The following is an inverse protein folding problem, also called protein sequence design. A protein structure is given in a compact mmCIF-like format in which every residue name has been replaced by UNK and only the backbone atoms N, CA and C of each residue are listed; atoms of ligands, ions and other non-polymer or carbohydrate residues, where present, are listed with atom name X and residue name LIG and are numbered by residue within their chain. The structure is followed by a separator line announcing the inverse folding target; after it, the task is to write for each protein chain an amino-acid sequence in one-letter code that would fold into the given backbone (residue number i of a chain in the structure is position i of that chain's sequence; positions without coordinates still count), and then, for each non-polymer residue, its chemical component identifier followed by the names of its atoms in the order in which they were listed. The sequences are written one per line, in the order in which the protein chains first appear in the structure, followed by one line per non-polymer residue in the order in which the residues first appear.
data_IF_834449093758
#
_entry.id   IF_834449093758
#
_cell.length_a   1.000
_cell.length_b   1.000
_cell.length_c   1.000
_cell.angle_alpha   90.00
_cell.angle_beta   90.00
_cell.angle_gamma   90.00
#
_symmetry.space_group_name_H-M   'P 1'
#
loop_
_entity.id
_entity.type
_entity.pdbx_description
1 polymer ?
#
# COMPACT_ATOMS: atom_id res chain seq x y z
N UNK A 1 4.48 14.02 34.15
CA UNK A 1 4.02 13.14 33.19
C UNK A 1 3.57 13.00 31.59
N UNK A 2 4.42 12.52 30.60
CA UNK A 2 4.65 12.60 29.74
C UNK A 2 3.51 11.85 28.94
N UNK A 3 2.29 12.71 28.70
CA UNK A 3 1.10 11.54 27.86
C UNK A 3 2.20 11.00 26.87
N UNK A 4 1.33 9.68 26.74
CA UNK A 4 2.05 8.73 25.36
C UNK A 4 1.24 9.68 24.42
N UNK A 5 2.51 9.64 23.32
CA UNK A 5 2.23 9.62 22.26
C UNK A 5 1.03 8.61 21.42
N UNK A 6 0.07 9.67 20.44
CA UNK A 6 -0.45 8.65 19.96
C UNK A 6 -0.07 7.83 18.83
N UNK A 7 0.09 6.36 19.01
CA UNK A 7 0.40 5.21 18.16
C UNK A 7 -0.20 5.90 16.65
N UNK A 8 0.23 6.66 15.52
CA UNK A 8 -0.61 7.58 14.32
C UNK A 8 0.05 6.84 13.14
N UNK A 9 0.79 5.82 13.41
CA UNK A 9 1.28 4.50 12.23
C UNK A 9 0.40 3.62 11.57
N UNK A 10 -0.17 2.83 12.62
CA UNK A 10 -1.16 1.92 12.55
C UNK A 10 -2.37 2.42 11.60
N UNK A 11 -3.08 3.69 12.05
CA UNK A 11 -3.57 4.80 10.84
C UNK A 11 -3.18 5.05 9.84
N UNK A 12 -1.99 5.33 10.09
CA UNK A 12 -1.15 6.01 8.68
C UNK A 12 -1.49 4.95 7.61
N UNK A 13 -0.63 3.46 8.16
CA UNK A 13 -0.79 2.68 7.33
C UNK A 13 -2.44 1.87 6.32
N UNK A 14 -3.24 1.97 7.23
CA UNK A 14 -4.43 1.85 6.63
C UNK A 14 -5.28 2.65 5.63
N UNK A 15 -4.88 4.12 6.30
CA UNK A 15 -4.94 5.13 5.35
C UNK A 15 -4.72 5.22 4.01
N UNK A 16 -3.36 4.47 3.86
CA UNK A 16 -2.03 3.92 2.54
C UNK A 16 -2.81 3.16 1.91
N UNK A 17 -3.25 1.93 2.85
CA UNK A 17 -3.95 1.04 2.25
C UNK A 17 -5.25 1.05 1.29
N UNK A 18 -5.81 2.10 1.90
CA UNK A 18 -7.35 2.72 1.41
C UNK A 18 -6.97 3.24 -0.06
N UNK A 19 -5.72 4.11 0.23
CA UNK A 19 -5.57 5.12 -1.19
C UNK A 19 -4.96 4.12 -2.17
N UNK A 20 -4.30 2.92 -1.86
CA UNK A 20 -3.88 1.86 -2.82
C UNK A 20 -4.61 1.05 -3.07
N UNK A 21 -6.14 0.42 -2.53
CA UNK A 21 -7.29 -0.12 -3.34
C UNK A 21 -7.68 1.07 -4.21
N UNK A 22 -8.31 2.15 -3.92
CA UNK A 22 -8.07 3.56 -4.68
C UNK A 22 -7.84 3.24 -6.23
N UNK A 23 -6.27 3.55 -6.08
CA UNK A 23 -5.07 3.52 -7.12
C UNK A 23 -5.59 1.77 -8.16
N UNK A 24 -5.82 1.07 -7.87
CA UNK A 24 -6.08 -0.29 -8.25
C UNK A 24 -7.17 -0.17 -9.08
N UNK A 25 -8.38 0.19 -7.94
CA UNK A 25 -9.96 0.46 -8.81
C UNK A 25 -9.76 0.98 -9.73
N UNK A 26 -9.35 2.14 -10.13
CA UNK A 26 -8.98 3.50 -11.34
C UNK A 26 -8.75 2.64 -12.51
N UNK A 27 -7.58 1.73 -11.69
CA UNK A 27 -6.73 0.72 -12.85
C UNK A 27 -7.59 -0.64 -13.52
N UNK A 28 -8.13 -1.15 -12.77
CA UNK A 28 -8.83 -2.16 -13.14
C UNK A 28 -10.48 -1.27 -13.95
N UNK A 29 -10.77 0.09 -13.94
CA UNK A 29 -11.58 0.93 -14.77
C UNK A 29 -10.93 0.77 -15.97
N UNK A 30 -10.01 0.97 -15.85
CA UNK A 30 -8.97 1.01 -17.37
C UNK A 30 -8.96 -0.09 -18.16
N UNK A 31 -8.75 -1.03 -17.31
CA UNK A 31 -9.11 -2.25 -17.99
C UNK A 31 -10.18 -2.61 -18.39
N UNK A 32 -10.83 -2.79 -17.94
CA UNK A 32 -12.35 -3.49 -18.52
C UNK A 32 -13.00 -2.70 -19.23
N UNK A 33 -12.62 -1.19 -19.75
CA UNK A 33 -12.79 -0.73 -21.06
C UNK A 33 -11.50 -0.20 -21.42
N UNK A 34 -10.11 -1.36 -21.71
CA UNK A 34 -8.76 -1.14 -22.38
C UNK A 34 -9.08 -1.29 -23.96
N UNK A 35 -10.09 -1.07 -24.59
CA UNK A 35 -9.92 -0.69 -26.31
C UNK A 35 -10.04 0.48 -26.49
N UNK A 36 -11.19 0.79 -25.21
CA UNK A 36 -11.47 2.29 -25.25
C UNK A 36 -10.41 3.13 -24.94
N UNK A 37 -9.92 2.59 -24.05
CA UNK A 37 -8.51 3.85 -23.44
C UNK A 37 -7.15 3.68 -24.88
N UNK A 38 -7.27 2.36 -25.58
CA UNK A 38 -6.24 2.34 -26.53
C UNK A 38 -5.10 1.36 -26.49
N UNK A 39 -5.46 0.86 -24.37
CA UNK A 39 -4.48 0.38 -24.13
C UNK A 39 -4.18 -1.11 -24.68
N UNK A 40 -3.02 -1.53 -25.60
CA UNK A 40 -2.42 -2.97 -26.00
C UNK A 40 -2.27 -3.50 -25.29
N UNK A 41 -3.02 -5.23 -25.43
CA UNK A 41 -2.84 -6.47 -24.88
C UNK A 41 -1.71 -6.42 -24.05
N UNK A 42 -0.63 -5.87 -24.08
CA UNK A 42 0.53 -5.79 -23.43
C UNK A 42 0.49 -5.10 -22.16
N UNK A 43 -0.27 -4.11 -22.33
CA UNK A 43 0.26 -2.84 -21.15
C UNK A 43 -1.06 -3.31 -20.07
N UNK A 44 -2.03 -3.80 -20.95
CA UNK A 44 -3.05 -4.23 -20.17
C UNK A 44 -2.72 -5.35 -19.24
N UNK A 45 -1.89 -6.45 -20.00
CA UNK A 45 -1.27 -7.26 -18.79
C UNK A 45 0.10 -6.65 -17.63
N UNK A 46 0.75 -5.87 -18.06
CA UNK A 46 1.36 -4.81 -17.23
C UNK A 46 0.80 -4.07 -16.48
N UNK A 47 -0.27 -3.82 -16.47
CA UNK A 47 -1.06 -2.82 -15.65
C UNK A 47 -2.25 -3.78 -14.59
N UNK A 48 -2.20 -4.73 -15.38
CA UNK A 48 -2.36 -6.28 -14.30
C UNK A 48 -1.61 -6.42 -13.45
N UNK A 49 -0.38 -6.33 -13.93
CA UNK A 49 0.16 -7.00 -12.77
C UNK A 49 1.04 -5.72 -11.70
N UNK A 50 0.82 -4.70 -12.42
CA UNK A 50 0.98 -3.48 -11.45
C UNK A 50 -0.43 -3.63 -10.04
N UNK A 51 -1.38 -3.73 -10.84
CA UNK A 51 -2.64 -3.83 -10.06
C UNK A 51 -2.30 -5.05 -8.88
N UNK A 52 -2.16 -5.79 -8.98
CA UNK A 52 -1.68 -7.24 -8.31
C UNK A 52 -0.81 -6.71 -7.12
N UNK A 53 0.44 -6.31 -7.80
CA UNK A 53 1.15 -5.70 -6.58
C UNK A 53 0.92 -4.90 -5.63
N UNK A 54 -0.13 -3.63 -6.10
CA UNK A 54 -0.62 -2.66 -5.16
C UNK A 54 -1.53 -3.24 -4.15
N UNK A 55 -2.23 -4.17 -5.04
CA UNK A 55 -3.53 -5.01 -3.64
C UNK A 55 -2.43 -5.91 -2.64
N UNK A 56 -1.27 -5.96 -3.39
CA UNK A 56 -0.57 -7.07 -2.49
C UNK A 56 -0.14 -6.23 -1.30
N UNK A 57 0.48 -4.94 -1.57
CA UNK A 57 1.06 -3.89 -0.80
C UNK A 57 0.02 -3.62 0.05
N UNK A 58 -1.01 -3.57 -0.30
CA UNK A 58 -2.31 -2.66 0.78
C UNK A 58 -2.76 -3.60 2.00
N UNK A 59 -2.68 -4.87 1.40
CA UNK A 59 -3.05 -6.12 2.40
C UNK A 59 -1.81 -6.01 3.24
N UNK A 60 -0.17 -5.66 2.60
CA UNK A 60 0.96 -6.25 3.73
C UNK A 60 0.51 -4.75 4.61
N UNK A 61 0.23 -3.74 4.44
CA UNK A 61 0.13 -2.77 5.40
C UNK A 61 -1.21 -2.56 6.41
N UNK A 62 -1.94 -3.21 6.38
CA UNK A 62 -3.45 -4.11 6.52
C UNK A 62 -2.96 -4.59 7.65
N UNK A 63 -2.21 -5.48 7.96
CA UNK A 63 -1.79 -6.61 7.99
C UNK A 63 -0.80 -5.74 9.22
N UNK A 64 0.30 -5.63 9.15
CA UNK A 64 0.96 -4.47 9.75
C UNK A 64 0.45 -3.24 10.16
N UNK A 65 -0.78 -2.67 10.57
CA UNK A 65 -1.31 -1.89 11.13
C UNK A 65 -1.83 -2.46 12.60
N UNK A 66 -2.85 -3.91 12.23
CA UNK A 66 -2.70 -4.76 12.86
C UNK A 66 -1.71 -6.00 13.77
N UNK A 67 -0.69 -5.78 13.59
CA UNK A 67 0.49 -6.77 14.25
C UNK A 67 1.06 -5.16 15.42
N UNK A 68 1.35 -4.12 14.49
CA UNK A 68 1.18 -2.87 15.43
C UNK A 68 0.57 -2.68 16.67
N UNK A 69 -1.07 -2.64 16.51
CA UNK A 69 -1.58 -2.62 17.22
C UNK A 69 -1.94 -4.14 18.15
N UNK A 70 -1.75 -5.39 17.93
CA UNK A 70 -1.30 -6.03 18.47
C UNK A 70 -0.25 -5.94 19.81
N UNK A 71 1.08 -6.03 19.31
CA UNK A 71 1.75 -5.76 19.49
C UNK A 71 1.95 -4.74 21.09
N UNK A 72 1.00 -3.42 20.37
CA UNK A 72 0.79 -2.30 21.44
C UNK A 72 -0.10 -3.05 22.84
N UNK A 73 -1.38 -3.57 22.25
CA UNK A 73 -1.76 -4.50 23.32
C UNK A 73 -1.56 -5.36 24.58
N UNK A 74 -0.44 -6.07 23.73
CA UNK A 74 0.36 -7.43 24.38
C UNK A 74 1.10 -6.27 25.17
N UNK A 75 2.03 -5.24 24.78
CA UNK A 75 2.93 -5.04 26.34
C UNK A 75 2.22 -3.96 27.12
N UNK A 76 0.84 -3.39 26.80
CA UNK A 76 -0.10 -2.82 27.97
C UNK A 76 -0.50 -4.33 28.74
N UNK A 77 -0.79 -4.67 28.22
CA UNK A 77 -1.63 -6.22 29.68
C UNK A 77 -0.30 -6.73 30.44
N UNK A 78 0.95 -6.69 29.63
CA UNK A 78 2.22 -6.80 30.61
C UNK A 78 2.22 -6.28 31.86
N UNK A 79 2.05 -4.80 31.67
CA UNK A 79 2.63 -3.62 32.46
C UNK A 79 1.13 -3.75 33.48
N UNK A 80 -0.24 -4.51 32.71
CA UNK A 80 -1.14 -4.67 33.81
C UNK A 80 -1.02 -5.67 34.74
N UNK A 81 -0.52 -6.63 34.12
CA UNK A 81 -0.71 -8.51 35.13
C UNK A 81 -1.43 -8.91 33.96
N UNK A 82 -2.26 -8.47 33.10
CA UNK A 82 -3.47 -9.02 32.81
C UNK A 82 -2.34 -10.41 31.53
N UNK A 83 -3.48 -11.43 31.20
CA UNK A 83 -3.10 -11.99 30.27
C UNK A 83 -2.50 -11.40 29.09
N UNK A 84 -1.39 -12.02 28.46
CA UNK A 84 -0.37 -11.67 27.14
C UNK A 84 -0.87 -12.17 26.07
N UNK A 85 -1.96 -11.89 25.49
CA UNK A 85 -2.88 -12.37 24.32
C UNK A 85 -3.71 -11.40 23.33
N UNK A 86 -3.48 -11.07 22.55
CA UNK A 86 -4.55 -10.17 21.38
C UNK A 86 -5.64 -11.06 21.33
N UNK A 87 -6.93 -9.85 21.55
CA UNK A 87 -8.23 -10.61 21.39
C UNK A 87 -8.81 -10.73 20.23
N UNK A 88 -8.17 -10.33 19.19
CA UNK A 88 -8.94 -9.90 17.91
C UNK A 88 -8.33 -11.04 17.04
N UNK A 89 -9.39 -11.31 15.88
CA UNK A 89 -8.97 -12.31 14.53
C UNK A 89 -8.29 -11.37 14.10
N UNK A 90 -8.36 -10.23 13.42
CA UNK A 90 -7.05 -9.28 12.67
C UNK A 90 -5.58 -9.78 12.92
N UNK A 91 -5.53 -9.83 14.51
CA UNK A 91 -4.20 -9.85 14.95
C UNK A 91 -3.82 -11.40 14.46
N UNK A 92 -4.48 -12.49 14.44
CA UNK A 92 -4.11 -13.78 14.12
C UNK A 92 -4.36 -14.04 12.72
N UNK A 93 -5.23 -13.66 11.68
CA UNK A 93 -4.57 -13.22 10.27
C UNK A 93 -3.71 -12.66 9.52
N UNK A 94 -3.19 -11.99 10.46
CA UNK A 94 -1.77 -10.80 10.40
C UNK A 94 -0.74 -11.46 10.81
N UNK A 95 -0.74 -12.56 11.56
CA UNK A 95 0.62 -13.21 12.19
C UNK A 95 0.40 -14.57 10.91
N UNK A 96 -0.22 -14.37 10.22
CA UNK A 96 -0.26 -15.77 8.84
C UNK A 96 0.76 -15.13 7.71
N UNK A 97 1.46 -15.99 7.44
CA UNK A 97 2.76 -15.35 6.25
C UNK A 97 1.82 -15.16 5.24
N UNK A 98 1.89 -13.66 4.56
CA UNK A 98 1.72 -13.26 3.41
C UNK A 98 2.12 -14.16 2.15
N UNK A 99 1.42 -14.22 1.07
CA UNK A 99 1.82 -15.01 -0.44
C UNK A 99 2.85 -13.93 -0.77
N UNK A 100 3.75 -14.64 -1.26
CA UNK A 100 5.28 -13.90 -2.31
C UNK A 100 4.53 -12.74 -3.01
N UNK A 101 5.64 -11.38 -2.61
CA UNK A 101 5.09 -10.20 -3.66
C UNK A 101 5.26 -10.60 -4.89
N UNK A 102 4.37 -9.98 -5.83
CA UNK A 102 4.11 -10.43 -7.51
C UNK A 102 5.39 -9.10 -7.85
N UNK A 103 6.13 -10.15 -8.63
CA UNK A 103 7.09 -8.84 -9.35
C UNK A 103 6.56 -7.23 -9.63
N UNK A 104 7.53 -6.56 -9.77
CA UNK A 104 7.59 -5.31 -10.34
C UNK A 104 7.06 -5.58 -11.88
N UNK A 105 6.12 -4.74 -12.60
CA UNK A 105 5.81 -5.11 -13.57
C UNK A 105 7.01 -4.05 -14.38
N UNK A 106 7.43 -4.68 -15.77
CA UNK A 106 8.02 -3.67 -16.80
C UNK A 106 7.15 -2.47 -17.15
N UNK A 107 7.25 -1.14 -16.86
CA UNK A 107 7.06 -0.08 -17.63
C UNK A 107 6.39 -0.21 -19.26
N UNK A 108 5.40 0.27 -19.22
CA UNK A 108 4.89 0.16 -20.93
C UNK A 108 5.71 1.55 -21.78
N UNK A 109 5.69 1.16 -22.42
CA UNK A 109 6.33 2.52 -23.26
C UNK A 109 5.05 3.41 -24.03
N UNK A 110 4.24 2.57 -24.02
CA UNK A 110 3.06 3.15 -25.20
C UNK A 110 1.55 3.40 -24.45
N UNK A 111 1.46 3.21 -23.02
CA UNK A 111 0.30 3.85 -22.46
C UNK A 111 0.71 5.16 -22.51
N UNK A 112 -0.75 5.93 -22.80
CA UNK A 112 -1.04 7.39 -22.57
C UNK A 112 -0.76 7.72 -20.77
N UNK A 113 0.27 7.90 -20.84
CA UNK A 113 0.18 8.32 -19.32
C UNK A 113 -0.16 9.69 -18.43
N UNK A 114 -1.13 10.27 -19.57
CA UNK A 114 -1.85 10.88 -19.05
C UNK A 114 -3.02 10.47 -18.09
N UNK A 115 -3.59 9.36 -18.87
CA UNK A 115 -4.42 8.81 -18.10
C UNK A 115 -4.13 7.81 -16.74
N UNK A 116 -3.04 7.97 -16.71
CA UNK A 116 -2.42 7.39 -15.08
C UNK A 116 -2.73 8.60 -14.00
N UNK A 117 -2.77 9.86 -14.30
CA UNK A 117 -3.05 11.31 -13.49
C UNK A 117 -3.63 10.72 -11.76
N UNK A 118 -4.83 9.97 -12.09
CA UNK A 118 -5.95 9.73 -10.91
C UNK A 118 -5.04 8.86 -9.91
N UNK A 119 -3.79 8.16 -10.79
CA UNK A 119 -3.73 6.82 -9.80
C UNK A 119 -2.27 7.38 -9.59
N UNK A 120 -1.76 8.36 -10.15
CA UNK A 120 -0.15 9.35 -9.64
C UNK A 120 -1.02 10.11 -7.81
N UNK A 121 -2.21 10.85 -8.24
CA UNK A 121 -2.57 11.23 -6.86
C UNK A 121 -3.05 10.73 -5.84
N UNK A 122 -3.59 9.28 -6.09
CA UNK A 122 -3.59 8.69 -5.16
C UNK A 122 -2.16 7.75 -4.12
N UNK A 123 -1.26 7.58 -5.32
CA UNK A 123 -0.12 7.10 -4.73
C UNK A 123 0.66 8.32 -3.98
N UNK A 124 0.69 9.53 -4.54
CA UNK A 124 1.20 10.75 -4.17
C UNK A 124 0.57 11.15 -2.90
N UNK A 125 -0.42 10.80 -2.92
CA UNK A 125 -1.26 11.25 -1.13
C UNK A 125 -0.80 9.96 -0.27
N UNK A 126 -0.88 8.65 -0.71
CA UNK A 126 0.04 7.66 0.18
C UNK A 126 1.13 8.05 0.56
N UNK A 127 2.06 8.38 -0.37
CA UNK A 127 3.74 8.80 0.55
C UNK A 127 3.37 9.95 1.19
N UNK A 128 2.51 10.84 1.10
CA UNK A 128 2.51 11.88 2.13
C UNK A 128 2.28 11.69 3.19
N UNK A 129 1.14 10.55 3.29
CA UNK A 129 0.65 10.10 4.44
C UNK A 129 2.20 9.59 5.41
N UNK A 130 2.54 8.24 4.58
CA UNK A 130 3.17 7.52 4.90
C UNK A 130 4.65 7.78 5.08
N UNK A 131 5.12 9.24 4.66
CA UNK A 131 6.62 10.01 5.06
C UNK A 131 6.42 10.75 6.01
N UNK A 132 4.86 10.81 6.73
CA UNK A 132 4.74 11.52 8.31
C UNK A 132 4.82 10.50 9.13
N UNK A 133 4.96 8.88 8.77
CA UNK A 133 5.12 8.33 9.79
C UNK A 133 6.69 8.13 10.38
N UNK A 134 6.37 7.67 11.83
CA UNK A 134 8.11 7.33 12.49
C UNK A 134 8.63 5.88 12.02
N UNK A 135 9.82 5.97 12.17
CA UNK A 135 10.33 4.59 11.97
C UNK A 135 10.82 4.25 10.92
N UNK A 136 11.78 2.95 10.88
CA UNK A 136 12.26 2.38 9.36
C UNK A 136 11.69 2.23 8.41
N UNK A 137 10.44 1.28 9.18
CA UNK A 137 9.20 0.88 8.15
C UNK A 137 8.39 1.74 7.41
N UNK A 138 7.84 2.74 8.06
CA UNK A 138 7.48 3.97 7.34
C UNK A 138 8.22 4.73 6.22
N UNK A 139 9.39 4.59 6.73
CA UNK A 139 10.64 5.40 5.62
C UNK A 139 10.26 3.96 3.95
N UNK A 140 10.59 3.03 4.51
CA UNK A 140 10.49 1.62 3.40
C UNK A 140 9.04 2.08 2.65
N UNK A 141 7.73 1.61 3.29
CA UNK A 141 6.72 1.92 2.97
C UNK A 141 6.52 3.35 2.00
N UNK A 142 6.83 4.49 2.36
CA UNK A 142 6.92 5.95 1.43
C UNK A 142 7.64 6.10 0.52
N UNK A 143 9.20 4.99 0.34
CA UNK A 143 9.66 4.45 -0.73
C UNK A 143 8.73 3.79 -1.86
N UNK A 144 8.09 2.84 -1.23
CA UNK A 144 7.36 1.64 -2.08
C UNK A 144 6.35 2.93 -2.68
N UNK A 145 5.59 3.98 -2.30
CA UNK A 145 4.29 4.70 -2.42
C UNK A 145 5.15 5.31 -3.55
N UNK A 146 6.58 5.94 -3.43
CA UNK A 146 7.10 6.74 -4.18
C UNK A 146 7.64 5.88 -5.58
N UNK A 147 8.01 4.66 -5.59
CA UNK A 147 8.41 3.82 -7.01
C UNK A 147 7.37 3.61 -7.59
N UNK A 148 5.80 2.75 -6.90
CA UNK A 148 4.88 3.27 -7.88
C UNK A 148 4.61 4.64 -8.57
N UNK A 149 4.28 5.62 -7.96
CA UNK A 149 4.30 6.81 -8.19
C UNK A 149 5.40 7.48 -9.53
N UNK A 150 6.68 6.53 -9.53
CA UNK A 150 7.26 7.02 -10.39
C UNK A 150 7.24 5.84 -11.70
N UNK A 151 6.73 4.68 -11.37
CA UNK A 151 5.95 4.00 -12.52
C UNK A 151 5.09 3.94 -13.10
N UNK A 152 4.11 5.25 -12.55
CA UNK A 152 3.05 6.05 -13.24
C UNK A 152 3.47 6.90 -14.41
N UNK A 153 5.11 7.62 -14.09
CA UNK A 153 5.39 8.19 -15.06
C UNK A 153 6.02 8.08 -16.41
N UNK A 154 5.80 8.81 -17.72
CA UNK A 154 6.87 8.66 -18.55
C UNK A 154 7.84 8.44 -18.55
N UNK A 155 8.75 7.64 -18.54
CA UNK A 155 10.09 7.27 -19.17
C UNK A 155 11.11 8.44 -19.00
N UNK A 156 12.31 8.64 -18.08
CA UNK A 156 12.84 9.64 -18.59
C UNK A 156 13.76 9.19 -19.92
N UNK A 157 13.14 10.28 -20.59
CA UNK A 157 14.03 9.98 -22.13
C UNK A 157 15.51 10.14 -21.76
N UNK A 158 16.48 8.95 -21.70
CA UNK A 158 17.81 9.08 -21.57
C UNK A 158 18.32 9.42 -23.11
#
# INVERSE_FOLDING_TARGET
MNKPQPQLDPPRLELAAGLYDMAAWQLDGFLDDAVGYGISPHDAASLQQLIDLIRWQAEGYRRRAATTRADAEIVAAYFAGDPVVPNTPAAFEASMSLPEAPPIPQQSTTIDYVLLQPVRDSLAEAHLVLSRGCGTEMVYAAKQAAALYSWCHPPLSV
#
